data_IF_183566798662
#
_entry.id   IF_183566798662
#
_cell.length_a   1.000
_cell.length_b   1.000
_cell.length_c   1.000
_cell.angle_alpha   90.00
_cell.angle_beta   90.00
_cell.angle_gamma   90.00
#
_symmetry.space_group_name_H-M   'P 1'
#
loop_
_entity.id
_entity.type
_entity.pdbx_description
1 polymer ?
#
# COMPACT_ATOMS: atom_id res chain seq x y z
N UNK A 1 -12.47 5.26 -5.55
CA UNK A 1 -12.19 5.52 -7.09
C UNK A 1 -11.59 3.77 -6.99
N UNK A 2 -12.34 3.01 -7.95
CA UNK A 2 -11.86 1.58 -8.08
C UNK A 2 -10.54 1.22 -8.82
N UNK A 3 -9.66 2.29 -8.59
CA UNK A 3 -7.96 2.15 -9.62
C UNK A 3 -7.05 2.22 -8.20
N UNK A 4 -7.06 2.12 -7.01
CA UNK A 4 -6.56 2.31 -6.04
C UNK A 4 -6.28 1.28 -4.95
N UNK A 5 -5.17 0.74 -4.74
CA UNK A 5 -4.86 -0.42 -3.67
C UNK A 5 -4.68 -1.95 -4.33
N UNK A 6 -4.66 -2.83 -3.66
CA UNK A 6 -4.34 -4.10 -4.35
C UNK A 6 -3.82 -5.09 -3.19
N UNK A 7 -3.73 -6.65 -3.66
CA UNK A 7 -3.17 -7.77 -2.74
C UNK A 7 -1.18 -7.20 -3.36
N UNK A 8 -0.53 -7.24 -2.01
CA UNK A 8 0.60 -7.13 -1.71
C UNK A 8 1.10 -8.61 -1.37
N UNK A 9 1.40 -9.70 -2.18
CA UNK A 9 2.16 -10.74 -2.15
C UNK A 9 3.87 -11.19 -2.19
N UNK A 10 4.38 -9.77 -2.44
CA UNK A 10 5.98 -10.09 -2.55
C UNK A 10 6.68 -10.12 -1.10
N UNK A 11 7.87 -10.44 -0.88
CA UNK A 11 8.67 -10.63 0.70
C UNK A 11 9.12 -9.28 0.54
N UNK A 12 8.86 -8.23 -0.53
CA UNK A 12 9.20 -6.65 0.14
C UNK A 12 8.88 -5.74 -1.12
N UNK A 13 8.49 -4.61 -1.00
CA UNK A 13 8.06 -4.00 -1.83
C UNK A 13 7.75 -2.34 -0.98
N UNK A 14 7.47 -1.52 -2.06
CA UNK A 14 6.88 -0.67 -1.58
C UNK A 14 5.57 0.26 -2.20
N UNK A 15 4.68 1.09 -1.62
CA UNK A 15 3.66 1.23 -1.93
C UNK A 15 3.23 2.55 -1.78
N UNK A 16 2.54 3.40 -2.10
CA UNK A 16 2.09 4.89 -1.84
C UNK A 16 0.55 5.00 -2.20
N UNK A 17 0.34 6.33 -1.47
CA UNK A 17 -1.19 6.96 -2.43
C UNK A 17 -1.23 7.17 -3.98
N UNK A 18 -2.14 6.86 -4.67
CA UNK A 18 -2.33 7.38 -5.76
C UNK A 18 -1.54 8.90 -6.14
N UNK A 19 -0.82 8.96 -7.28
CA UNK A 19 -0.33 10.14 -7.19
C UNK A 19 0.91 10.74 -6.10
N UNK A 20 1.25 10.23 -5.34
CA UNK A 20 2.50 10.68 -4.50
C UNK A 20 3.63 10.59 -5.07
N UNK A 21 4.50 12.26 -5.05
CA UNK A 21 4.25 12.90 -4.11
C UNK A 21 3.20 13.64 -3.91
N UNK A 22 2.86 13.76 -4.64
CA UNK A 22 1.46 14.86 -5.08
C UNK A 22 -0.01 14.11 -4.27
N UNK A 23 -0.92 15.11 -4.20
CA UNK A 23 -2.84 15.03 -3.26
C UNK A 23 -2.90 14.03 -4.13
N UNK A 24 -3.71 13.07 -3.75
CA UNK A 24 -4.40 11.74 -3.68
C UNK A 24 -5.90 12.77 -4.09
N UNK A 25 -6.63 12.04 -4.73
CA UNK A 25 -7.96 11.80 -5.39
C UNK A 25 -8.84 12.72 -4.42
N UNK A 26 -9.85 13.74 -4.30
CA UNK A 26 -10.80 14.08 -3.67
C UNK A 26 -11.79 12.46 -3.67
N UNK A 27 -12.04 11.95 -2.26
CA UNK A 27 -12.65 11.19 -1.74
C UNK A 27 -12.54 9.43 -2.49
N UNK A 28 -11.05 9.42 -2.25
CA UNK A 28 -10.45 8.43 -2.95
C UNK A 28 -10.09 7.85 -1.42
N UNK A 29 -11.35 5.94 -1.63
CA UNK A 29 -11.18 5.09 -0.80
C UNK A 29 -9.62 3.90 -1.25
N UNK A 30 -8.60 3.71 -0.74
CA UNK A 30 -7.83 2.38 -1.48
C UNK A 30 -8.00 1.42 -0.10
N UNK A 31 -7.76 0.14 -0.97
CA UNK A 31 -7.36 -0.80 0.25
C UNK A 31 -6.34 -1.51 -0.21
N UNK A 32 -5.19 -1.83 0.66
CA UNK A 32 -3.81 -2.52 0.20
C UNK A 32 -4.30 -3.61 1.67
N UNK A 33 -4.26 -4.38 1.08
CA UNK A 33 -3.84 -6.25 1.77
C UNK A 33 -2.70 -6.55 1.38
N UNK A 34 -1.61 -6.97 2.66
CA UNK A 34 -0.46 -7.37 2.45
C UNK A 34 -0.67 -8.70 2.90
N UNK A 35 0.03 -9.33 1.88
CA UNK A 35 -0.03 -11.34 2.48
C UNK A 35 0.93 -11.39 2.78
N UNK A 36 1.72 -12.52 3.49
CA UNK A 36 2.78 -13.04 4.09
C UNK A 36 2.27 -14.62 4.32
N UNK A 37 3.49 -15.73 3.49
CA UNK A 37 2.74 -16.39 4.56
C UNK A 37 3.00 -16.97 5.83
N UNK A 38 2.44 -17.88 6.28
CA UNK A 38 2.61 -18.60 8.14
C UNK A 38 3.76 -18.33 8.23
N UNK A 39 3.68 -18.30 10.09
CA UNK A 39 5.07 -17.86 10.36
C UNK A 39 6.31 -16.67 10.12
N UNK A 40 5.65 -15.92 9.11
CA UNK A 40 6.20 -15.07 8.56
C UNK A 40 5.67 -13.45 9.35
N UNK A 41 6.49 -12.40 9.29
CA UNK A 41 6.13 -10.93 10.40
C UNK A 41 5.99 -9.96 9.11
N UNK A 42 4.87 -9.51 8.71
CA UNK A 42 5.23 -8.23 7.98
C UNK A 42 5.59 -6.77 8.77
N UNK A 43 6.94 -6.54 8.50
CA UNK A 43 7.37 -5.39 8.77
C UNK A 43 6.69 -4.08 7.44
N UNK A 44 5.87 -3.23 8.43
CA UNK A 44 5.20 -1.91 8.28
C UNK A 44 6.10 -0.78 8.48
N UNK A 45 6.86 -0.06 7.63
CA UNK A 45 7.34 1.60 8.20
C UNK A 45 7.06 2.48 6.98
N UNK A 46 6.61 3.32 7.73
CA UNK A 46 6.05 5.08 7.12
C UNK A 46 7.31 5.58 6.74
N UNK A 47 7.52 6.17 5.84
CA UNK A 47 8.95 7.05 5.37
C UNK A 47 7.82 8.54 5.43
N UNK A 48 8.74 9.24 6.06
CA UNK A 48 8.60 10.68 5.93
C UNK A 48 8.82 10.99 4.46
N UNK A 49 7.73 11.65 3.67
CA UNK A 49 8.07 12.50 2.58
C UNK A 49 8.55 13.69 2.95
#
# INVERSE_FOLDING_TARGET
>A
DPQCGGDLTQSNGEFSSPNYPNNYLNNAACTWRIQSPEYQVILLTFTLA
#
